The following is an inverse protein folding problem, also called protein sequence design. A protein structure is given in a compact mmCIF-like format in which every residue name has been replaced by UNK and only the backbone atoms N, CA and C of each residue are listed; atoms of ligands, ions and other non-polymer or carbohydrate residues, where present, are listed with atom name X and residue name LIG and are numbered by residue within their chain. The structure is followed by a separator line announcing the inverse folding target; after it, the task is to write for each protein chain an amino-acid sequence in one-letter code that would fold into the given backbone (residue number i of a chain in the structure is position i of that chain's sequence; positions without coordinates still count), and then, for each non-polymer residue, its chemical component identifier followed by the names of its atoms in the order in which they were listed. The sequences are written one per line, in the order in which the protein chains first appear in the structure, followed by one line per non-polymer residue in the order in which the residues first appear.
data_IF_148574472479
#
_entry.id   IF_148574472479
#
_cell.length_a   1.000
_cell.length_b   1.000
_cell.length_c   1.000
_cell.angle_alpha   90.00
_cell.angle_beta   90.00
_cell.angle_gamma   90.00
#
_symmetry.space_group_name_H-M   'P 1'
#
loop_
_entity.id
_entity.type
_entity.pdbx_description
1 polymer ?
#
# COMPACT_ATOMS: atom_id res chain seq x y z
N UNK A 1 -29.18 -17.36 -19.12
CA UNK A 1 -28.31 -16.97 -19.12
C UNK A 1 -27.98 -14.93 -19.43
N UNK A 2 -28.45 -14.24 -18.65
CA UNK A 2 -28.18 -12.96 -19.60
C UNK A 2 -26.70 -12.62 -18.79
N UNK A 3 -25.63 -11.95 -19.75
CA UNK A 3 -24.86 -11.57 -19.14
C UNK A 3 -25.17 -10.28 -18.76
N UNK A 4 -25.26 -9.81 -17.09
CA UNK A 4 -25.86 -8.44 -17.17
C UNK A 4 -24.35 -7.96 -16.20
N UNK A 5 -23.73 -7.42 -17.82
CA UNK A 5 -22.63 -6.73 -17.44
C UNK A 5 -22.85 -5.53 -16.61
N UNK A 6 -23.39 -5.09 -15.62
CA UNK A 6 -23.63 -4.47 -14.48
C UNK A 6 -22.23 -3.72 -14.65
N UNK A 7 -21.95 -2.43 -15.16
CA UNK A 7 -20.71 -1.45 -14.97
C UNK A 7 -20.88 -0.92 -13.40
N UNK A 8 -20.38 -1.56 -12.37
CA UNK A 8 -19.65 -1.45 -11.29
C UNK A 8 -19.67 0.08 -11.05
N UNK A 9 -20.91 1.07 -10.51
CA UNK A 9 -20.79 2.12 -10.53
C UNK A 9 -20.02 2.57 -8.88
N UNK A 10 -20.04 3.65 -8.40
CA UNK A 10 -19.71 3.35 -6.59
C UNK A 10 -20.92 3.56 -6.05
N UNK A 11 -22.23 4.13 -6.55
CA UNK A 11 -23.40 4.04 -6.00
C UNK A 11 -24.38 2.74 -6.01
N UNK A 12 -23.60 1.58 -6.97
CA UNK A 12 -23.81 0.22 -7.11
C UNK A 12 -23.08 -0.67 -5.93
N UNK A 13 -21.84 -0.54 -5.94
CA UNK A 13 -20.81 -1.31 -4.90
C UNK A 13 -21.38 -0.45 -3.33
N UNK A 14 -22.17 0.62 -3.12
CA UNK A 14 -22.66 0.90 -1.89
C UNK A 14 -23.81 -0.15 -1.69
N UNK A 15 -24.61 0.06 -2.67
CA UNK A 15 -25.98 -0.91 -2.49
C UNK A 15 -25.42 -2.29 -2.42
N UNK A 16 -24.76 -2.51 -2.77
CA UNK A 16 -24.60 -4.07 -2.51
C UNK A 16 -23.57 -3.96 -0.91
N UNK A 17 -22.84 -3.36 -0.74
CA UNK A 17 -22.03 -3.40 0.53
C UNK A 17 -23.33 -3.35 1.80
N UNK A 18 -23.95 -2.24 1.38
CA UNK A 18 -25.54 -2.14 2.34
C UNK A 18 -26.34 -3.27 2.27
N UNK A 19 -26.44 -4.68 1.57
CA UNK A 19 -26.87 -5.40 1.37
C UNK A 19 -26.45 -6.66 2.46
N UNK A 20 -25.19 -6.80 1.99
CA UNK A 20 -24.16 -7.45 3.00
C UNK A 20 -23.99 -7.25 4.23
N UNK A 21 -24.05 -5.92 4.71
CA UNK A 21 -24.35 -5.79 6.07
C UNK A 21 -25.67 -5.50 6.19
N UNK A 22 -26.86 -5.83 6.06
CA UNK A 22 -27.87 -6.32 6.63
C UNK A 22 -27.37 -7.66 7.15
N UNK A 23 -27.08 -8.80 7.02
CA UNK A 23 -27.17 -9.71 7.72
C UNK A 23 -26.28 -9.57 8.71
N UNK A 24 -25.49 -8.98 8.98
CA UNK A 24 -24.94 -8.57 10.29
C UNK A 24 -24.16 -10.30 10.84
N UNK A 25 -24.43 -10.73 11.76
CA UNK A 25 -24.44 -11.48 12.27
C UNK A 25 -25.49 -13.27 12.00
N UNK A 26 -26.23 -13.02 11.30
CA UNK A 26 -27.35 -13.79 10.99
C UNK A 26 -27.22 -13.94 9.55
N UNK A 27 -26.97 -15.44 9.49
CA UNK A 27 -26.99 -16.42 8.22
C UNK A 27 -28.03 -16.20 7.33
N UNK A 28 -29.25 -15.59 7.63
CA UNK A 28 -30.70 -15.84 6.97
C UNK A 28 -31.02 -14.05 6.90
N UNK A 29 -31.73 -13.78 6.49
CA UNK A 29 -32.45 -12.57 6.27
C UNK A 29 -33.40 -12.70 5.38
N UNK A 30 -34.85 -12.15 5.57
CA UNK A 30 -35.79 -12.00 5.14
C UNK A 30 -35.54 -10.91 3.78
N UNK A 31 -36.41 -10.82 2.66
CA UNK A 31 -36.30 -10.43 1.73
C UNK A 31 -37.26 -8.51 2.09
N UNK A 32 -37.71 -8.76 2.69
CA UNK A 32 -38.74 -7.69 3.23
C UNK A 32 -37.49 -6.21 4.17
N UNK A 33 -36.33 -6.87 4.42
CA UNK A 33 -35.09 -6.57 4.63
C UNK A 33 -34.24 -5.40 3.56
N UNK A 34 -33.99 -6.53 2.96
CA UNK A 34 -33.62 -6.40 1.52
C UNK A 34 -34.29 -4.80 0.50
N UNK A 35 -35.48 -4.80 0.71
CA UNK A 35 -36.44 -4.49 -0.01
C UNK A 35 -36.63 -3.28 0.54
N UNK A 36 -36.35 -2.93 1.93
CA UNK A 36 -36.00 -1.51 2.43
C UNK A 36 -34.67 -0.93 2.07
N UNK A 37 -33.89 -1.33 1.44
CA UNK A 37 -32.78 -0.58 1.08
C UNK A 37 -33.02 0.00 -0.58
N UNK A 38 -34.01 -0.63 -0.93
CA UNK A 38 -34.52 -0.05 -2.38
C UNK A 38 -35.75 0.40 -2.26
N UNK A 39 -35.83 0.59 -1.36
CA UNK A 39 -37.26 1.90 -1.50
C UNK A 39 -38.47 1.00 -1.55
N UNK A 40 -38.61 -0.47 -1.40
CA UNK A 40 -39.65 -0.81 -1.86
C UNK A 40 -39.83 -1.31 -3.54
N UNK A 41 -38.48 -1.06 -4.43
CA UNK A 41 -38.31 -1.32 -5.70
C UNK A 41 -38.02 -2.73 -5.86
N UNK A 42 -39.03 -3.97 -5.47
CA UNK A 42 -38.68 -5.25 -5.79
C UNK A 42 -37.38 -5.67 -6.89
N UNK A 43 -38.18 -5.06 -8.32
CA UNK A 43 -37.37 -5.81 -9.10
C UNK A 43 -35.81 -5.35 -9.24
N UNK A 44 -35.53 -4.12 -9.34
CA UNK A 44 -34.16 -3.31 -8.87
C UNK A 44 -33.44 -4.63 -7.32
N UNK A 45 -34.16 -4.85 -6.40
CA UNK A 45 -33.72 -5.69 -5.40
C UNK A 45 -33.25 -6.90 -6.21
N UNK A 46 -34.40 -7.40 -7.25
CA UNK A 46 -33.89 -8.69 -7.82
C UNK A 46 -32.67 -8.82 -8.63
N UNK A 47 -32.39 -8.01 -9.17
CA UNK A 47 -31.54 -7.68 -10.09
C UNK A 47 -30.51 -7.86 -9.50
N UNK A 48 -29.69 -7.26 -8.11
CA UNK A 48 -28.85 -6.77 -7.41
C UNK A 48 -28.50 -8.20 -6.34
N UNK A 49 -29.11 -9.05 -5.81
CA UNK A 49 -29.53 -10.43 -5.40
C UNK A 49 -28.85 -11.13 -6.75
N UNK A 50 -29.48 -11.18 -7.66
CA UNK A 50 -28.57 -11.98 -8.62
C UNK A 50 -27.05 -11.82 -9.16
N UNK A 51 -26.71 -10.53 -8.67
CA UNK A 51 -25.58 -10.44 -8.84
C UNK A 51 -24.77 -11.17 -8.12
N UNK A 52 -25.15 -10.40 -6.53
CA UNK A 52 -24.53 -11.30 -5.74
C UNK A 52 -24.34 -12.58 -5.54
N UNK A 53 -25.50 -13.64 -5.96
CA UNK A 53 -25.37 -14.93 -6.54
C UNK A 53 -24.69 -15.42 -7.40
N UNK A 54 -24.73 -14.41 -8.59
CA UNK A 54 -23.62 -15.01 -9.82
C UNK A 54 -22.03 -15.11 -8.96
N UNK A 55 -21.47 -14.04 -8.09
CA UNK A 55 -20.85 -13.88 -7.46
C UNK A 55 -20.46 -14.72 -6.01
N UNK A 56 -21.11 -15.52 -5.86
CA UNK A 56 -21.44 -16.74 -4.71
C UNK A 56 -21.33 -16.38 -3.72
N UNK A 57 -21.69 -14.75 -3.36
CA UNK A 57 -22.03 -14.21 -2.00
C UNK A 57 -23.42 -14.43 -1.04
N UNK A 58 -24.09 -14.73 -2.17
CA UNK A 58 -25.65 -14.67 -1.04
C UNK A 58 -26.13 -16.19 -2.29
N UNK A 59 -27.19 -17.06 -1.37
CA UNK A 59 -27.87 -18.05 -1.86
C UNK A 59 -29.60 -17.25 -1.63
N UNK A 60 -30.32 -17.58 -2.58
CA UNK A 60 -31.91 -17.21 -2.60
C UNK A 60 -32.65 -18.41 -2.32
N UNK A 61 -33.19 -18.24 -0.95
CA UNK A 61 -33.96 -19.35 -0.64
C UNK A 61 -35.30 -19.16 -0.49
N UNK A 62 -36.26 -20.11 -0.88
CA UNK A 62 -38.01 -20.02 -1.53
C UNK A 62 -38.12 -19.16 -2.76
N UNK A 63 -37.32 -19.30 -3.76
CA UNK A 63 -38.12 -18.40 -4.39
C UNK A 63 -39.34 -19.20 -5.84
N UNK A 64 -39.84 -18.51 -5.76
CA UNK A 64 -41.26 -19.13 -6.17
C UNK A 64 -41.65 -18.42 -7.45
N UNK A 65 -42.28 -18.87 -8.87
CA UNK A 65 -41.81 -18.46 -10.14
C UNK A 65 -43.55 -17.30 -10.17
N UNK A 66 -42.87 -16.15 -10.36
CA UNK A 66 -43.94 -14.90 -10.59
C UNK A 66 -44.07 -13.98 -9.24
N UNK A 67 -43.45 -14.22 -8.48
CA UNK A 67 -42.68 -13.26 -7.65
C UNK A 67 -41.37 -12.41 -7.75
N UNK A 68 -40.87 -11.30 -7.95
CA UNK A 68 -40.33 -10.56 -8.47
C UNK A 68 -39.12 -11.14 -6.63
N UNK A 69 -39.16 -11.45 -5.34
CA UNK A 69 -38.19 -11.60 -4.68
C UNK A 69 -38.48 -12.58 -3.88
N UNK A 70 -36.97 -13.77 -3.79
CA UNK A 70 -37.28 -14.83 -2.48
C UNK A 70 -37.67 -15.10 -1.05
N UNK A 71 -38.19 -15.83 -0.83
CA UNK A 71 -39.00 -15.58 0.95
C UNK A 71 -37.67 -14.77 1.91
N UNK A 72 -36.58 -15.67 1.38
CA UNK A 72 -34.89 -15.54 2.01
C UNK A 72 -34.07 -15.63 1.42
N UNK A 73 -32.93 -14.41 1.77
CA UNK A 73 -31.63 -14.73 1.27
C UNK A 73 -30.62 -15.10 2.46
N UNK A 74 -29.79 -16.07 1.64
CA UNK A 74 -28.64 -16.66 2.80
C UNK A 74 -27.48 -16.26 2.47
N UNK A 75 -26.73 -15.84 3.38
CA UNK A 75 -25.45 -15.72 3.49
C UNK A 75 -24.13 -17.05 3.17
N UNK A 76 -23.59 -17.08 2.33
CA UNK A 76 -22.89 -17.96 1.84
C UNK A 76 -21.16 -17.86 2.66
N UNK A 77 -19.95 -19.13 2.62
CA UNK A 77 -19.34 -18.85 3.15
C UNK A 77 -17.94 -17.90 2.60
N UNK A 78 -17.38 -16.73 3.03
CA UNK A 78 -16.67 -16.09 2.49
C UNK A 78 -17.04 -14.64 2.51
N UNK A 79 -18.38 -14.20 3.09
CA UNK A 79 -18.73 -12.85 2.79
C UNK A 79 -18.40 -12.10 3.78
N UNK A 80 -17.89 -12.71 4.97
CA UNK A 80 -17.20 -12.08 6.13
C UNK A 80 -15.87 -11.48 5.72
N UNK A 81 -15.52 -12.49 5.27
CA UNK A 81 -13.81 -12.23 4.52
C UNK A 81 -13.91 -10.77 3.77
N UNK A 82 -14.71 -11.14 2.34
CA UNK A 82 -15.16 -10.21 1.54
C UNK A 82 -15.10 -8.92 2.37
N UNK A 83 -16.70 -8.32 2.96
CA UNK A 83 -16.55 -7.28 3.88
C UNK A 83 -15.20 -7.00 4.34
N UNK A 84 -14.34 -7.72 5.55
CA UNK A 84 -13.33 -7.32 5.98
C UNK A 84 -12.13 -7.11 5.05
N UNK A 85 -12.31 -7.50 4.08
CA UNK A 85 -11.40 -7.19 3.05
C UNK A 85 -11.44 -5.69 2.40
N UNK A 86 -12.43 -5.31 2.47
CA UNK A 86 -13.31 -4.13 2.27
C UNK A 86 -14.10 -3.71 0.80
N UNK A 87 -14.55 -5.13 0.55
CA UNK A 87 -16.23 -5.14 -0.18
C UNK A 87 -15.93 -4.88 -1.57
N UNK A 88 -17.24 -4.25 -2.26
CA UNK A 88 -17.16 -4.20 -3.30
C UNK A 88 -16.76 -2.67 -3.67
N UNK A 89 -16.93 -1.53 -3.12
CA UNK A 89 -15.84 -0.48 -2.65
C UNK A 89 -14.23 -0.56 -3.20
N UNK A 90 -13.93 -1.56 -2.45
CA UNK A 90 -12.56 -2.10 -2.65
C UNK A 90 -12.34 -2.39 -3.74
N UNK A 91 -13.06 -3.43 -4.69
CA UNK A 91 -12.32 -3.67 -5.61
C UNK A 91 -12.93 -2.98 -7.24
N UNK A 92 -13.85 -2.15 -6.72
CA UNK A 92 -14.11 -0.84 -7.64
C UNK A 92 -13.06 0.12 -7.80
N UNK A 93 -12.43 0.21 -6.55
CA UNK A 93 -11.10 1.18 -6.24
C UNK A 93 -9.76 0.61 -7.00
N UNK A 94 -9.40 -0.69 -7.12
CA UNK A 94 -8.34 -1.05 -7.43
C UNK A 94 -8.92 -1.57 -8.76
N UNK A 95 -9.84 -1.72 -9.51
CA UNK A 95 -10.06 -1.80 -10.79
C UNK A 95 -10.10 -0.89 -11.47
N UNK A 96 -10.37 0.59 -10.90
CA UNK A 96 -10.19 2.15 -11.41
C UNK A 96 -8.51 1.96 -11.78
N UNK A 97 -7.75 1.63 -10.49
CA UNK A 97 -6.54 2.25 -10.19
C UNK A 97 -5.99 1.06 -11.30
N UNK A 98 -6.44 0.06 -11.80
CA UNK A 98 -5.83 -0.65 -13.13
C UNK A 98 -5.79 0.17 -14.14
N UNK A 99 -7.27 0.36 -14.85
CA UNK A 99 -7.74 1.35 -15.46
C UNK A 99 -7.39 2.13 -15.93
N UNK A 100 -7.38 3.43 -15.15
CA UNK A 100 -6.23 4.73 -15.24
C UNK A 100 -5.20 4.74 -14.96
N UNK A 101 -4.31 3.33 -14.69
CA UNK A 101 -2.43 3.48 -14.63
C UNK A 101 -2.03 2.08 -15.76
N UNK A 102 -3.35 1.89 -16.07
CA UNK A 102 -2.85 0.66 -17.31
C UNK A 102 -2.08 -0.44 -16.52
N UNK A 103 -1.11 -0.37 -15.72
CA UNK A 103 -0.20 -1.48 -15.00
C UNK A 103 -0.81 -2.33 -13.97
N UNK A 104 -0.87 -3.53 -13.82
CA UNK A 104 -1.51 -4.53 -12.78
C UNK A 104 -0.45 -3.84 -11.36
N UNK A 105 -1.31 -3.79 -10.53
CA UNK A 105 -0.98 -3.18 -8.78
C UNK A 105 -0.09 -4.55 -8.78
N UNK A 106 0.07 -5.76 -8.91
CA UNK A 106 1.39 -6.24 -9.06
C UNK A 106 2.78 -5.52 -8.99
N UNK A 107 2.82 -5.17 -10.53
CA UNK A 107 3.85 -4.80 -11.40
C UNK A 107 4.20 -3.34 -10.25
N UNK A 108 2.88 -2.36 -9.62
CA UNK A 108 3.51 -1.38 -8.72
C UNK A 108 4.06 -1.70 -7.71
N UNK A 109 3.46 -2.42 -6.95
CA UNK A 109 3.97 -3.17 -5.92
C UNK A 109 5.52 -3.28 -5.68
N UNK A 110 6.28 -4.42 -7.37
CA UNK A 110 7.33 -4.54 -7.54
C UNK A 110 8.19 -3.64 -8.23
N UNK A 111 7.65 -2.66 -8.53
CA UNK A 111 8.03 -1.26 -8.94
C UNK A 111 8.85 0.00 -7.65
N UNK A 112 7.85 -0.47 -6.80
CA UNK A 112 8.14 0.12 -5.12
C UNK A 112 9.19 -0.36 -4.49
N UNK A 113 9.24 -1.98 -4.30
CA UNK A 113 9.86 -2.58 -4.15
C UNK A 113 11.13 -2.24 -4.54
N UNK A 114 11.45 -2.17 -6.10
CA UNK A 114 12.74 -2.11 -6.68
C UNK A 114 13.51 -0.43 -6.34
N UNK A 115 12.25 0.68 -6.56
CA UNK A 115 12.60 2.14 -5.88
C UNK A 115 13.08 1.97 -4.36
N UNK A 116 12.80 0.94 -3.50
CA UNK A 116 13.04 1.54 -2.00
C UNK A 116 13.90 0.52 -1.88
N UNK A 117 14.68 0.08 -2.81
CA UNK A 117 16.18 -0.67 -2.73
C UNK A 117 17.24 -0.05 -3.71
N UNK A 118 16.80 0.89 -4.24
CA UNK A 118 17.87 1.62 -5.24
C UNK A 118 17.93 3.21 -4.16
N UNK A 119 17.28 3.28 -3.45
CA UNK A 119 16.96 4.81 -2.72
C UNK A 119 17.91 3.72 -1.37
N UNK A 120 17.84 2.95 -1.00
CA UNK A 120 19.00 2.40 0.30
C UNK A 120 20.09 2.16 -0.13
N UNK A 121 20.64 1.88 -1.39
CA UNK A 121 21.73 1.42 -2.47
C UNK A 121 22.13 3.17 -2.37
N UNK A 122 21.22 3.53 -2.72
CA UNK A 122 22.02 5.32 -2.83
C UNK A 122 22.88 5.85 -1.31
N UNK A 123 21.61 5.59 -0.61
CA UNK A 123 22.20 6.45 1.05
C UNK A 123 23.12 5.61 1.32
N UNK A 124 24.05 4.14 0.99
CA UNK A 124 24.71 3.46 1.68
C UNK A 124 25.92 4.39 0.97
N UNK A 125 25.76 4.42 -0.24
CA UNK A 125 26.79 4.68 -1.20
C UNK A 125 26.87 6.56 -0.65
N UNK A 126 25.71 7.20 -0.56
CA UNK A 126 26.09 8.43 0.00
C UNK A 126 27.50 8.44 1.15
N UNK A 127 26.62 7.49 2.18
CA UNK A 127 27.42 7.41 3.70
C UNK A 127 28.74 7.06 3.48
N UNK A 128 29.39 6.20 2.53
CA UNK A 128 30.63 5.61 2.41
C UNK A 128 31.09 7.09 1.67
N UNK A 129 30.89 7.67 0.79
CA UNK A 129 31.14 8.93 0.50
C UNK A 129 31.43 10.11 1.16
N UNK A 130 30.65 10.11 2.33
CA UNK A 130 30.38 11.26 3.28
C UNK A 130 31.62 10.76 3.89
N UNK A 131 32.44 9.40 4.50
CA UNK A 131 32.90 8.79 5.51
C UNK A 131 34.03 9.00 4.51
N UNK A 132 34.44 8.45 3.81
CA UNK A 132 35.66 8.47 2.80
C UNK A 132 36.53 10.00 2.93
N UNK A 133 35.62 11.34 2.60
CA UNK A 133 35.71 12.41 2.24
C UNK A 133 35.99 13.43 3.93
N UNK A 134 35.41 12.54 4.46
CA UNK A 134 35.72 12.95 6.20
C UNK A 134 37.00 12.42 6.11
N UNK A 135 37.34 11.60 6.75
CA UNK A 135 38.66 10.54 6.39
C UNK A 135 39.94 10.65 5.89
N UNK A 136 39.71 11.53 4.30
CA UNK A 136 40.32 12.05 3.58
C UNK A 136 41.20 13.77 4.46
N UNK A 137 39.81 14.38 4.68
CA UNK A 137 40.40 15.60 5.36
C UNK A 137 40.83 15.46 6.75
N UNK A 138 41.04 14.42 7.65
CA UNK A 138 41.55 13.83 8.54
C UNK A 138 43.10 13.86 8.85
N UNK A 139 43.23 12.66 7.30
CA UNK A 139 44.27 12.54 7.15
C UNK A 139 45.52 13.59 6.71
N UNK A 140 44.54 14.32 5.89
CA UNK A 140 45.22 15.64 5.10
C UNK A 140 45.95 16.76 6.30
N UNK A 141 44.51 17.16 7.61
CA UNK A 141 44.91 17.53 8.53
C UNK A 141 46.03 16.74 9.57
N UNK A 142 45.71 15.57 9.72
CA UNK A 142 46.76 15.56 10.15
C UNK A 142 48.30 15.50 9.93
N UNK A 143 48.58 14.94 8.42
CA UNK A 143 49.79 15.08 7.17
C UNK A 143 50.35 17.02 7.50
N UNK A 144 49.45 17.81 7.31
CA UNK A 144 50.34 18.98 7.83
C UNK A 144 50.50 19.55 9.05
N UNK A 145 49.69 18.84 10.41
CA UNK A 145 50.23 18.81 11.44
C UNK A 145 51.41 18.34 11.57
N UNK A 146 52.32 17.10 11.21
CA UNK A 146 53.33 16.51 11.52
C UNK A 146 54.18 17.01 10.71
N UNK A 147 53.94 17.86 9.53
CA UNK A 147 54.75 18.71 9.05
C UNK A 147 55.20 19.97 9.64
N UNK A 148 53.98 20.76 9.99
CA UNK A 148 54.26 22.16 10.72
C UNK A 148 55.13 21.69 12.37
N UNK A 149 55.17 20.61 12.86
CA UNK A 149 55.87 20.35 14.05
C UNK A 149 56.97 19.64 13.70
N UNK A 150 57.56 18.89 12.77
CA UNK A 150 58.65 18.87 12.40
C UNK A 150 59.98 20.12 11.74
N UNK A 151 58.92 21.27 11.10
CA UNK A 151 59.52 21.85 10.81
C UNK A 151 60.21 23.28 12.29
N UNK A 152 58.56 23.40 13.23
CA UNK A 152 58.85 24.12 14.37
C UNK A 152 60.63 23.05 14.95
N UNK A 153 60.35 21.59 15.51
CA UNK A 153 61.79 20.88 16.20
C UNK A 153 62.84 21.25 15.12
N UNK A 154 63.01 21.68 13.90
CA UNK A 154 64.12 21.92 12.97
C UNK A 154 64.93 23.09 13.41
N UNK A 155 63.81 24.32 13.55
CA UNK A 155 64.05 25.28 14.26
C UNK A 155 64.71 25.39 15.71
N UNK A 156 64.31 24.62 16.27
CA UNK A 156 64.49 24.37 17.90
C UNK A 156 65.83 24.06 18.07
N UNK A 157 65.74 22.90 17.09
CA UNK A 157 67.72 22.15 16.71
C UNK A 157 68.66 23.38 15.96
N UNK A 158 68.52 24.17 15.00
CA UNK A 158 69.43 25.05 14.92
C UNK A 158 69.56 25.82 15.75
N UNK A 159 68.78 26.59 16.77
CA UNK A 159 68.15 27.45 17.56
C UNK A 159 69.21 26.80 18.32
N UNK A 160 69.25 25.66 19.27
CA UNK A 160 70.37 25.19 20.15
C UNK A 160 70.93 24.57 19.91
N UNK A 161 71.49 24.68 18.42
CA UNK A 161 72.85 24.08 17.95
C UNK A 161 73.80 25.37 18.41
N UNK A 162 73.34 26.87 17.74
CA UNK A 162 74.24 27.81 17.76
C UNK A 162 73.91 28.56 19.03
N UNK A 163 73.21 28.20 20.04
CA UNK A 163 73.11 28.46 21.46
C UNK A 163 74.45 27.84 21.83
N UNK A 164 74.61 26.58 21.73
CA UNK A 164 75.87 25.86 22.10
C UNK A 164 77.02 25.98 21.90
N UNK A 165 77.08 25.49 20.41
CA UNK A 165 78.30 26.52 19.74
C UNK A 165 78.44 27.33 18.96
N UNK A 166 77.91 28.41 18.84
CA UNK A 166 77.96 29.66 18.10
C UNK A 166 78.68 30.75 19.52
N UNK A 167 79.15 30.04 20.48
CA UNK A 167 79.85 31.20 21.61
C UNK A 167 80.81 30.64 22.26
N UNK A 168 81.44 31.04 20.76
CA UNK A 168 83.21 31.04 21.28
C UNK A 168 83.85 32.03 20.26
#
# INVERSE_FOLDING_TARGET
MKNLSISLTPAKCELLDNILNEFDEEVYIKSDRVLKIFRGNGSLASDYLDFLVQMNLVILVGQVDGIALPAMVGKQAGVDMFISEGGFKRRYALKKLEEDTGKSIFDLQNENLDLKEKTQKQDQLLKSLEDSITQQGKNILHTWLMRVLYFFAGILMTYAYFKLFGTA
#
